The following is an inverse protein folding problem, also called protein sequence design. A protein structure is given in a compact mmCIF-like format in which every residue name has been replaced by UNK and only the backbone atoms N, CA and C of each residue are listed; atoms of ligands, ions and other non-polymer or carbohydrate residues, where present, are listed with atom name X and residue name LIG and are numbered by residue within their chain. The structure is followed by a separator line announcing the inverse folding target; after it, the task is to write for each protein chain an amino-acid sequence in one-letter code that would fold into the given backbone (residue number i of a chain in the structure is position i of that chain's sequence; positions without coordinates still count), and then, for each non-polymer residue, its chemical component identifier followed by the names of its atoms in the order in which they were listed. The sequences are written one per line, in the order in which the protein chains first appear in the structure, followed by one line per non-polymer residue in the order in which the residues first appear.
data_IF_381069342515
#
_entry.id   IF_381069342515
#
_cell.length_a   1.000
_cell.length_b   1.000
_cell.length_c   1.000
_cell.angle_alpha   90.00
_cell.angle_beta   90.00
_cell.angle_gamma   90.00
#
_symmetry.space_group_name_H-M   'P 1'
#
loop_
_entity.id
_entity.type
_entity.pdbx_description
1 polymer ?
#
# COMPACT_ATOMS: atom_id res chain seq x y z
N UNK A 1 0.72 -5.66 2.27
CA UNK A 1 -0.73 -5.22 1.59
C UNK A 1 -1.54 -4.49 2.37
N UNK A 2 -2.27 -5.54 2.83
CA UNK A 2 -3.54 -4.96 3.48
C UNK A 2 -3.49 -4.12 4.87
N UNK A 3 -2.48 -4.08 5.34
CA UNK A 3 -1.95 -3.37 6.54
C UNK A 3 -1.82 -2.01 5.74
N UNK A 4 -1.06 -1.99 4.60
CA UNK A 4 -0.85 -0.52 4.19
C UNK A 4 -2.16 0.05 3.81
N UNK A 5 -3.07 -0.77 2.92
CA UNK A 5 -4.26 0.22 2.76
C UNK A 5 -4.98 0.02 4.01
N UNK A 6 -5.56 -0.36 5.19
CA UNK A 6 -5.56 0.06 5.94
C UNK A 6 -5.23 1.04 6.66
N UNK A 7 -3.88 1.16 6.79
CA UNK A 7 -3.59 2.28 7.21
C UNK A 7 -3.77 3.44 6.61
N UNK A 8 -3.44 3.63 5.36
CA UNK A 8 -4.15 4.76 4.74
C UNK A 8 -5.72 5.30 4.78
N UNK A 9 -6.70 3.86 5.30
CA UNK A 9 -7.96 4.36 5.61
C UNK A 9 -8.01 4.54 7.04
N UNK A 10 -7.31 4.10 7.79
CA UNK A 10 -7.42 4.84 9.40
C UNK A 10 -6.02 6.77 8.97
N UNK A 11 -5.96 6.53 8.24
CA UNK A 11 -4.90 7.71 8.30
C UNK A 11 -3.40 7.90 8.79
N UNK A 12 -3.00 6.30 8.92
CA UNK A 12 -2.27 6.28 9.76
C UNK A 12 -0.62 6.62 9.16
N UNK A 13 0.26 7.81 9.28
CA UNK A 13 1.28 7.99 8.73
C UNK A 13 2.41 7.15 9.21
N UNK A 14 2.80 6.79 10.44
CA UNK A 14 3.67 6.01 10.43
C UNK A 14 3.94 4.49 9.91
N UNK A 15 2.36 4.22 9.86
CA UNK A 15 2.60 2.76 9.20
C UNK A 15 2.02 2.62 8.04
N UNK A 16 1.71 3.87 7.18
CA UNK A 16 2.29 3.93 6.03
C UNK A 16 3.40 4.17 5.56
N UNK A 17 4.45 4.87 5.71
CA UNK A 17 5.91 5.59 5.72
C UNK A 17 6.50 4.27 6.07
N UNK A 18 6.24 3.71 7.14
CA UNK A 18 6.92 2.14 7.41
C UNK A 18 6.72 1.01 6.63
N UNK A 19 5.64 1.46 6.20
CA UNK A 19 5.63 0.35 4.88
C UNK A 19 6.36 0.57 3.50
N UNK A 20 6.13 2.25 3.15
CA UNK A 20 6.18 2.66 1.44
C UNK A 20 7.52 3.34 1.21
N UNK A 21 8.10 3.61 2.87
CA UNK A 21 9.54 4.81 2.18
C UNK A 21 10.45 3.77 1.92
N UNK A 22 10.97 2.79 1.69
CA UNK A 22 11.59 2.28 0.79
C UNK A 22 11.93 2.57 -0.50
N UNK A 23 10.18 2.36 -1.23
CA UNK A 23 9.94 2.95 -2.49
C UNK A 23 9.94 4.08 -2.93
N UNK A 24 10.56 5.43 -1.78
CA UNK A 24 10.91 6.73 -2.25
C UNK A 24 12.54 7.07 -1.99
N UNK A 25 12.69 7.66 -3.21
CA UNK A 25 14.19 7.80 -2.74
C UNK A 25 14.87 8.72 -1.69
N UNK A 26 14.06 9.48 -1.54
CA UNK A 26 13.75 10.26 0.34
C UNK A 26 13.83 9.49 1.19
N UNK A 27 13.28 8.52 0.70
CA UNK A 27 12.98 7.37 1.85
C UNK A 27 11.64 7.89 3.08
N UNK A 28 12.04 7.64 4.55
CA UNK A 28 10.95 8.23 5.36
C UNK A 28 11.12 9.65 5.34
N UNK A 29 11.88 10.89 5.15
CA UNK A 29 11.80 12.07 5.26
C UNK A 29 10.74 12.68 4.09
N UNK A 30 10.64 11.43 3.08
CA UNK A 30 9.65 12.11 1.82
C UNK A 30 8.52 11.61 2.14
N UNK A 31 8.20 10.50 2.16
CA UNK A 31 6.93 9.45 2.61
C UNK A 31 6.10 10.65 3.64
N UNK A 32 6.53 11.21 4.71
CA UNK A 32 5.98 12.15 5.92
C UNK A 32 5.70 13.33 5.27
N UNK A 33 6.25 13.63 4.08
CA UNK A 33 5.92 15.38 3.30
C UNK A 33 5.21 14.88 2.43
N UNK A 34 5.06 13.61 1.58
CA UNK A 34 3.91 13.32 1.13
C UNK A 34 2.56 12.82 1.25
N UNK A 35 2.81 12.13 1.94
CA UNK A 35 1.42 11.13 2.77
C UNK A 35 0.38 11.82 3.27
N UNK A 36 0.56 13.09 4.38
CA UNK A 36 -0.10 13.87 4.57
C UNK A 36 -1.25 14.92 3.49
N UNK A 37 -1.00 14.82 2.28
CA UNK A 37 -1.33 15.36 1.09
C UNK A 37 -2.53 14.65 0.64
N UNK A 38 -1.95 13.23 0.26
CA UNK A 38 -2.80 12.32 -0.12
C UNK A 38 -3.49 11.74 0.71
N UNK A 39 -3.70 11.89 2.24
CA UNK A 39 -4.92 11.55 2.76
C UNK A 39 -5.64 12.81 2.99
N UNK A 40 -5.58 13.73 1.70
CA UNK A 40 -6.62 14.86 1.54
C UNK A 40 -6.87 14.38 0.70
N UNK A 41 -7.19 13.74 -0.28
CA UNK A 41 -7.34 13.47 -1.72
C UNK A 41 -8.27 12.04 -1.60
N UNK A 42 -8.49 11.49 -0.48
CA UNK A 42 -9.06 10.22 -0.17
C UNK A 42 -10.81 10.98 0.34
N UNK A 43 -11.77 10.42 -0.41
CA UNK A 43 -13.26 10.99 -0.01
C UNK A 43 -13.25 9.56 1.35
N UNK A 44 -14.35 9.71 2.18
CA UNK A 44 -15.12 9.02 3.32
C UNK A 44 -15.49 7.58 2.96
N UNK A 45 -15.84 7.49 1.32
CA UNK A 45 -16.04 5.66 0.91
C UNK A 45 -15.16 5.09 0.62
N UNK A 46 -13.85 6.12 0.13
CA UNK A 46 -12.25 5.73 0.05
C UNK A 46 -11.74 5.38 1.34
N UNK A 47 -11.84 5.76 2.09
CA UNK A 47 -10.91 5.73 3.44
C UNK A 47 -12.06 4.22 4.19
N UNK A 48 -13.26 4.31 4.07
CA UNK A 48 -14.21 2.90 4.27
C UNK A 48 -13.43 1.87 3.14
N UNK A 49 -13.03 1.93 1.92
CA UNK A 49 -13.17 0.82 1.10
C UNK A 49 -11.46 -0.04 1.17
N UNK A 50 -11.24 1.20 1.72
CA UNK A 50 -9.37 0.99 2.01
C UNK A 50 -9.39 0.36 3.34
N UNK A 51 -9.95 0.28 4.47
CA UNK A 51 -10.18 -0.17 5.87
C UNK A 51 -10.67 -1.72 5.56
N UNK A 52 -11.59 -1.90 4.61
CA UNK A 52 -11.97 -2.98 4.02
C UNK A 52 -11.17 -3.81 3.20
N UNK A 53 -9.83 -3.32 2.90
CA UNK A 53 -9.38 -4.36 1.41
C UNK A 53 -8.69 -5.52 2.23
N UNK A 54 -9.01 -6.66 0.99
CA UNK A 54 -8.50 -7.77 1.18
C UNK A 54 -7.34 -7.81 -0.13
N UNK A 55 -6.69 -9.06 0.16
CA UNK A 55 -5.84 -9.36 -0.93
C UNK A 55 -6.12 -10.77 -0.88
N UNK A 56 -6.13 -11.22 -2.21
CA UNK A 56 -6.34 -12.61 -3.25
C UNK A 56 -5.44 -12.83 -3.03
N UNK A 57 -4.50 -13.88 -2.41
CA UNK A 57 -3.27 -14.56 -2.06
C UNK A 57 -2.91 -15.80 -3.29
N UNK A 58 -4.47 -16.17 -4.06
CA UNK A 58 -3.87 -16.65 -4.85
C UNK A 58 -3.49 -16.44 -6.10
N UNK A 59 -3.59 -14.79 -5.83
CA UNK A 59 -3.02 -14.20 -7.25
C UNK A 59 -1.91 -13.65 -7.26
N UNK A 60 -1.09 -13.52 -5.85
CA UNK A 60 0.02 -13.13 -5.20
C UNK A 60 0.84 -14.14 -6.12
N UNK A 61 1.87 -13.59 -6.73
CA UNK A 61 3.17 -14.09 -7.66
C UNK A 61 4.08 -14.04 -6.52
N UNK A 62 4.80 -15.20 -5.82
CA UNK A 62 6.09 -15.39 -5.17
C UNK A 62 7.40 -14.92 -6.58
N UNK A 63 8.47 -13.81 -6.27
CA UNK A 63 9.55 -14.09 -6.95
C UNK A 63 10.80 -14.17 -6.33
N UNK A 64 10.29 -15.56 -5.35
CA UNK A 64 11.94 -15.80 -3.87
C UNK A 64 11.16 -15.92 -2.54
N UNK A 65 11.99 -16.08 -1.60
CA UNK A 65 11.31 -16.22 -0.44
C UNK A 65 11.02 -15.11 0.52
N UNK A 66 11.23 -13.90 -0.30
CA UNK A 66 11.91 -12.58 0.41
C UNK A 66 10.85 -11.54 -0.49
N UNK A 67 10.11 -11.70 -1.77
CA UNK A 67 9.90 -11.07 -2.64
C UNK A 67 8.33 -11.21 -3.38
N UNK A 68 7.56 -10.09 -3.24
CA UNK A 68 6.13 -10.73 -4.20
C UNK A 68 5.65 -9.64 -4.94
N UNK A 69 4.89 -9.73 -5.73
CA UNK A 69 4.39 -9.43 -6.58
C UNK A 69 3.01 -9.46 -6.15
N UNK A 70 2.06 -8.33 -5.94
CA UNK A 70 0.66 -8.08 -5.58
C UNK A 70 0.38 -7.80 -7.03
N UNK A 71 -0.33 -8.01 -8.24
CA UNK A 71 -1.37 -7.35 -9.08
C UNK A 71 -2.40 -6.70 -8.79
N UNK A 72 -3.49 -5.76 -9.72
CA UNK A 72 -4.30 -4.90 -8.86
C UNK A 72 -5.25 -5.76 -8.99
N UNK A 73 -5.20 -6.68 -9.83
CA UNK A 73 -6.80 -7.56 -9.61
C UNK A 73 -6.77 -8.57 -8.04
N UNK A 74 -5.65 -8.66 -7.89
CA UNK A 74 -5.76 -9.18 -6.50
C UNK A 74 -6.15 -8.27 -5.19
N UNK A 75 -6.85 -7.04 -5.40
CA UNK A 75 -6.36 -6.19 -4.29
C UNK A 75 -8.51 -6.18 -4.28
N UNK A 76 -8.71 -6.02 -3.66
CA UNK A 76 -10.64 -5.70 -3.64
C UNK A 76 -10.78 -5.22 -2.19
N UNK A 77 -11.51 -4.33 -1.76
CA UNK A 77 -12.24 -3.44 -2.45
C UNK A 77 -11.11 -2.05 -3.11
N UNK A 78 -11.59 -1.43 -3.87
CA UNK A 78 -10.49 -0.18 -3.80
C UNK A 78 -10.71 1.31 -3.88
N UNK A 79 -9.79 1.76 -3.21
CA UNK A 79 -10.90 3.28 -3.48
C UNK A 79 -10.63 3.63 -4.83
N UNK A 80 -11.55 4.88 -5.45
CA UNK A 80 -11.56 5.32 -6.62
C UNK A 80 -9.73 5.77 -7.45
N UNK A 81 -8.96 6.00 -6.80
CA UNK A 81 -8.09 6.70 -7.11
C UNK A 81 -7.35 5.62 -7.56
N UNK A 82 -7.39 4.04 -7.01
CA UNK A 82 -6.68 2.98 -7.30
C UNK A 82 -7.62 2.27 -8.38
N UNK A 83 -8.49 2.43 -8.24
CA UNK A 83 -9.09 1.98 -9.39
C UNK A 83 -9.08 2.33 -11.06
N UNK A 84 -8.70 4.17 -10.42
CA UNK A 84 -8.87 4.73 -12.19
C UNK A 84 -7.28 4.82 -12.27
N UNK A 85 -6.52 4.32 -11.67
CA UNK A 85 -4.79 3.90 -12.05
C UNK A 85 -4.28 2.61 -10.92
N UNK A 86 -4.13 1.78 -12.07
CA UNK A 86 -4.48 0.18 -10.94
C UNK A 86 -2.92 0.07 -11.30
N UNK A 87 -1.94 -0.04 -10.32
CA UNK A 87 -0.93 -0.62 -9.71
C UNK A 87 -0.29 -1.75 -9.49
N UNK A 88 0.14 -2.40 -10.23
CA UNK A 88 1.19 -3.74 -9.68
C UNK A 88 2.35 -3.10 -8.73
N UNK A 89 1.93 -3.81 -7.20
CA UNK A 89 2.96 -3.76 -6.04
C UNK A 89 4.02 -4.76 -6.25
N UNK A 90 5.30 -4.44 -5.92
CA UNK A 90 6.07 -5.17 -5.46
C UNK A 90 6.70 -5.04 -4.73
N UNK A 91 6.55 -6.06 -3.24
CA UNK A 91 6.73 -6.44 -2.12
C UNK A 91 7.67 -6.74 -1.38
N UNK A 92 9.29 -6.93 -0.51
CA UNK A 92 10.11 -7.22 -0.29
C UNK A 92 9.57 -7.93 1.36
N UNK A 93 9.98 -8.98 2.00
CA UNK A 93 9.98 -8.58 3.60
C UNK A 93 11.29 -8.61 4.07
N UNK A 94 11.13 -7.20 4.85
CA UNK A 94 12.45 -6.82 5.68
C UNK A 94 12.03 -6.85 7.12
N UNK A 95 12.82 -7.26 8.31
CA UNK A 95 13.22 -6.96 9.43
C UNK A 95 11.63 -7.12 10.19
N UNK A 96 11.37 -8.71 9.38
CA UNK A 96 9.50 -9.34 10.02
C UNK A 96 8.51 -8.52 9.76
N UNK A 97 8.01 -7.83 8.50
CA UNK A 97 7.29 -6.83 7.88
C UNK A 97 8.12 -7.02 6.19
N UNK A 98 5.95 -6.71 5.53
CA UNK A 98 6.38 -7.33 4.04
C UNK A 98 6.03 -5.27 3.95
N UNK A 99 7.18 -4.64 3.22
CA UNK A 99 7.78 -3.37 2.86
C UNK A 99 7.20 -3.33 1.27
N UNK A 100 6.12 -1.99 0.57
CA UNK A 100 6.93 -1.86 -0.74
C UNK A 100 8.05 -1.18 -1.18
N UNK A 101 8.46 -1.30 -2.28
CA UNK A 101 9.24 -0.96 -2.81
C UNK A 101 9.83 -1.12 -4.07
N UNK A 102 8.82 -1.12 -4.98
CA UNK A 102 8.21 -0.65 -6.34
C UNK A 102 6.69 -0.92 -6.58
#
# INVERSE_FOLDING_TARGET
MEDYHHALGAKDLETVCRITAPAFDGGMKECRSLTPMQFGMFSEDDLKKLKLTRVDRAKVQSKGPDKVVVPPGAISPQAAMMAADPKTFTMAWRDGAWVIIA
#
